data_IF_571296804314
#
_entry.id   IF_571296804314
#
_cell.length_a   1.000
_cell.length_b   1.000
_cell.length_c   1.000
_cell.angle_alpha   90.00
_cell.angle_beta   90.00
_cell.angle_gamma   90.00
#
_symmetry.space_group_name_H-M   'P 1'
#
loop_
_entity.id
_entity.type
_entity.pdbx_description
1 polymer ?
#
# COMPACT_ATOMS: atom_id res chain seq x y z
N UNK A 1 -13.71 36.04 2.98
CA UNK A 1 -14.83 35.61 3.54
C UNK A 1 -16.21 36.17 3.46
N UNK A 2 -16.19 37.11 2.11
CA UNK A 2 -17.46 38.49 2.16
C UNK A 2 -17.92 38.09 0.22
N UNK A 3 -17.30 36.80 0.17
CA UNK A 3 -17.79 36.75 -1.71
C UNK A 3 -18.91 35.58 -1.59
N UNK A 4 -18.54 34.42 -0.69
CA UNK A 4 -19.74 33.34 -0.53
C UNK A 4 -21.05 33.49 -0.15
N UNK A 5 -21.30 34.96 0.62
CA UNK A 5 -22.51 35.49 1.11
C UNK A 5 -23.75 35.83 0.60
N UNK A 6 -23.10 36.66 -0.90
CA UNK A 6 -23.60 37.56 -1.72
C UNK A 6 -24.50 36.79 -2.80
N UNK A 7 -23.48 36.10 -3.38
CA UNK A 7 -23.20 34.90 -4.97
C UNK A 7 -25.03 34.26 -5.05
N UNK A 8 -25.38 33.45 -3.24
CA UNK A 8 -25.87 32.76 -3.65
C UNK A 8 -27.56 33.27 -3.87
N UNK A 9 -27.89 34.16 -3.06
CA UNK A 9 -29.11 34.57 -3.01
C UNK A 9 -29.33 35.87 -4.17
N UNK A 10 -28.44 36.06 -4.85
CA UNK A 10 -28.65 36.69 -5.62
C UNK A 10 -28.94 35.90 -7.26
N UNK A 11 -28.25 34.54 -6.98
CA UNK A 11 -28.51 33.55 -7.94
C UNK A 11 -29.85 32.91 -8.49
N UNK A 12 -30.31 33.03 -6.68
CA UNK A 12 -31.71 32.08 -6.09
C UNK A 12 -32.93 33.43 -6.31
N UNK A 13 -32.22 34.62 -6.59
CA UNK A 13 -33.54 35.40 -6.97
C UNK A 13 -33.48 35.69 -8.08
N UNK A 14 -32.63 35.57 -8.98
CA UNK A 14 -32.36 35.73 -10.33
C UNK A 14 -33.04 34.71 -11.32
N UNK A 15 -32.84 33.56 -10.82
CA UNK A 15 -33.67 32.09 -11.26
C UNK A 15 -34.77 32.01 -10.90
N UNK A 16 -35.63 32.80 -9.57
CA UNK A 16 -36.64 32.79 -9.44
C UNK A 16 -37.61 33.78 -10.42
N UNK A 17 -37.01 34.74 -10.57
CA UNK A 17 -37.36 35.79 -11.69
C UNK A 17 -37.52 35.30 -12.74
N UNK A 18 -36.88 34.48 -13.28
CA UNK A 18 -37.01 34.03 -14.34
C UNK A 18 -38.20 33.03 -15.04
N UNK A 19 -37.92 32.47 -13.92
CA UNK A 19 -39.47 31.12 -13.30
C UNK A 19 -40.74 31.85 -14.09
N UNK A 20 -40.80 32.74 -13.04
CA UNK A 20 -42.22 33.62 -13.03
C UNK A 20 -42.42 34.11 -14.46
N UNK A 21 -41.22 35.34 -15.19
CA UNK A 21 -41.46 35.62 -16.26
C UNK A 21 -41.63 33.95 -17.22
N UNK A 22 -40.99 33.24 -16.87
CA UNK A 22 -41.80 32.30 -17.75
C UNK A 22 -42.85 31.74 -17.67
N UNK A 23 -43.37 31.25 -16.42
CA UNK A 23 -44.74 30.87 -16.27
C UNK A 23 -45.65 32.18 -16.72
N UNK A 24 -45.34 33.07 -16.95
CA UNK A 24 -46.35 34.34 -17.05
C UNK A 24 -46.54 34.58 -18.74
N UNK A 25 -45.40 33.69 -19.83
CA UNK A 25 -45.64 33.65 -21.04
C UNK A 25 -46.51 32.46 -21.66
N UNK A 26 -46.81 31.45 -20.74
CA UNK A 26 -47.45 30.27 -21.13
C UNK A 26 -48.99 30.55 -21.23
N UNK A 27 -49.55 30.27 -22.76
CA UNK A 27 -50.89 30.44 -23.02
C UNK A 27 -51.92 29.07 -22.23
N UNK A 28 -52.93 29.26 -22.42
CA UNK A 28 -53.63 28.01 -22.11
C UNK A 28 -53.98 26.47 -22.68
N UNK A 29 -52.44 26.62 -23.15
CA UNK A 29 -52.46 25.22 -23.54
C UNK A 29 -51.25 24.05 -23.02
N UNK A 30 -51.37 22.90 -23.21
CA UNK A 30 -50.10 21.76 -22.48
C UNK A 30 -49.42 21.94 -23.31
N UNK A 31 -48.71 22.19 -24.83
CA UNK A 31 -47.62 22.10 -25.62
C UNK A 31 -46.49 23.03 -24.93
N UNK A 32 -47.09 24.29 -24.61
CA UNK A 32 -46.20 25.38 -24.17
C UNK A 32 -45.43 24.96 -22.28
N UNK A 33 -46.11 24.50 -21.55
CA UNK A 33 -46.01 23.70 -20.33
C UNK A 33 -44.67 22.46 -20.66
N UNK A 34 -45.01 21.17 -21.79
CA UNK A 34 -44.32 20.20 -22.25
C UNK A 34 -42.57 20.99 -22.99
N UNK A 35 -42.93 22.41 -23.61
CA UNK A 35 -41.79 23.07 -23.97
C UNK A 35 -40.94 23.61 -23.24
N UNK A 36 -41.49 24.37 -22.13
CA UNK A 36 -40.48 24.82 -21.20
C UNK A 36 -40.43 24.25 -20.07
N UNK A 37 -40.44 22.68 -19.67
CA UNK A 37 -40.01 21.65 -19.00
C UNK A 37 -38.64 21.58 -19.58
N UNK A 38 -38.82 20.79 -20.94
CA UNK A 38 -37.83 20.41 -22.08
C UNK A 38 -36.73 21.37 -21.80
N UNK A 39 -36.59 23.33 -22.36
CA UNK A 39 -35.89 23.78 -22.02
C UNK A 39 -35.31 23.85 -20.43
N UNK A 40 -36.22 23.56 -19.66
CA UNK A 40 -35.37 23.47 -18.47
C UNK A 40 -34.58 22.32 -18.21
N UNK A 41 -34.90 21.34 -18.32
CA UNK A 41 -33.88 20.12 -18.55
C UNK A 41 -32.87 20.28 -19.39
N UNK A 42 -33.11 20.59 -20.40
CA UNK A 42 -31.75 21.24 -21.57
C UNK A 42 -30.61 22.21 -20.51
N UNK A 43 -31.38 23.22 -20.09
CA UNK A 43 -30.57 24.38 -19.45
C UNK A 43 -29.86 23.30 -18.15
N UNK A 44 -30.41 23.03 -17.25
CA UNK A 44 -29.90 22.10 -16.00
C UNK A 44 -28.65 21.07 -16.43
N UNK A 45 -29.11 20.23 -18.00
CA UNK A 45 -27.95 19.48 -18.20
C UNK A 45 -26.68 20.69 -18.85
N UNK A 46 -26.63 21.57 -19.44
CA UNK A 46 -25.99 22.02 -19.57
C UNK A 46 -24.87 22.75 -18.73
N UNK A 47 -25.62 23.29 -17.63
CA UNK A 47 -25.45 24.61 -16.26
C UNK A 47 -24.65 22.84 -15.74
N UNK A 48 -24.83 21.94 -14.92
CA UNK A 48 -24.35 20.88 -14.36
C UNK A 48 -23.19 20.48 -15.29
N UNK A 49 -23.21 20.57 -16.57
CA UNK A 49 -21.94 19.59 -17.55
C UNK A 49 -20.99 20.82 -17.29
N UNK A 50 -21.53 22.11 -17.20
CA UNK A 50 -20.48 23.44 -16.97
C UNK A 50 -19.75 23.65 -15.49
N UNK A 51 -20.11 23.33 -14.61
CA UNK A 51 -19.66 23.12 -13.27
C UNK A 51 -18.82 21.84 -13.34
N UNK A 52 -19.64 20.64 -13.67
CA UNK A 52 -18.39 19.66 -13.62
C UNK A 52 -17.23 20.38 -13.99
N UNK A 53 -17.25 20.80 -15.11
CA UNK A 53 -16.27 21.34 -16.17
C UNK A 53 -14.78 21.89 -15.43
N UNK A 54 -15.67 23.02 -14.61
CA UNK A 54 -15.21 24.14 -14.30
C UNK A 54 -14.81 23.13 -12.79
N UNK A 55 -15.45 22.60 -11.91
CA UNK A 55 -15.31 21.88 -11.09
C UNK A 55 -13.97 21.16 -11.43
N UNK A 56 -13.46 20.46 -12.08
CA UNK A 56 -12.70 19.97 -13.06
C UNK A 56 -11.11 20.14 -13.16
N UNK A 57 -11.68 21.37 -13.42
CA UNK A 57 -10.33 22.29 -13.46
C UNK A 57 -9.65 23.50 -12.74
N UNK A 58 -10.43 23.86 -11.80
CA UNK A 58 -10.35 24.53 -10.91
C UNK A 58 -10.02 23.61 -9.33
N UNK A 59 -10.12 22.61 -9.26
CA UNK A 59 -9.04 21.63 -8.57
C UNK A 59 -7.99 21.41 -8.62
N UNK A 60 -7.42 20.94 -9.60
CA UNK A 60 -6.50 20.91 -9.48
C UNK A 60 -5.40 22.22 -9.55
N UNK A 61 -5.95 23.41 -10.23
CA UNK A 61 -5.52 24.73 -10.11
C UNK A 61 -5.02 25.26 -8.52
N UNK A 62 -6.54 25.10 -7.86
CA UNK A 62 -6.91 25.41 -6.24
C UNK A 62 -5.43 24.77 -4.92
N UNK A 63 -5.24 23.20 -6.44
CA UNK A 63 -4.40 22.45 -5.06
C UNK A 63 -3.11 22.85 -5.45
N UNK A 64 -2.70 23.09 -6.69
CA UNK A 64 -1.16 23.18 -7.12
C UNK A 64 -0.71 24.62 -7.00
N UNK A 65 -2.05 25.75 -7.10
CA UNK A 65 -1.23 27.37 -6.26
C UNK A 65 -0.88 26.88 -4.42
N UNK A 66 -2.04 26.25 -3.85
CA UNK A 66 -1.65 25.80 -2.39
C UNK A 66 -0.34 24.43 -2.34
N UNK A 67 0.67 24.09 -3.03
CA UNK A 67 1.23 23.47 -3.53
C UNK A 67 2.63 23.91 -3.74
N UNK A 68 2.56 24.88 -4.68
CA UNK A 68 4.00 25.45 -5.25
C UNK A 68 4.16 27.23 -4.25
N UNK A 69 3.13 27.78 -3.69
CA UNK A 69 3.65 28.77 -2.95
C UNK A 69 4.33 27.94 -1.81
N UNK A 70 5.59 28.06 -1.26
CA UNK A 70 5.96 28.00 0.16
C UNK A 70 5.10 28.41 1.16
N UNK A 71 4.03 28.06 1.17
CA UNK A 71 3.63 28.36 2.57
C UNK A 71 4.18 27.87 4.10
N UNK A 72 4.86 28.66 4.47
CA UNK A 72 5.76 28.40 5.90
C UNK A 72 4.89 27.46 7.03
N UNK A 73 5.36 26.86 7.50
CA UNK A 73 5.49 25.63 8.87
C UNK A 73 4.60 26.99 9.57
N UNK A 74 3.14 26.47 9.07
CA UNK A 74 2.35 27.47 10.60
C UNK A 74 2.21 27.09 11.38
N UNK A 75 2.16 27.76 12.44
CA UNK A 75 1.82 27.46 13.74
C UNK A 75 1.39 25.99 14.49
N UNK A 76 -0.21 25.96 13.54
CA UNK A 76 -0.60 24.92 14.01
C UNK A 76 -0.22 23.29 13.43
N UNK A 77 0.65 23.37 12.34
CA UNK A 77 1.76 22.27 11.77
C UNK A 77 2.26 21.93 13.18
N UNK A 78 2.63 22.77 13.90
CA UNK A 78 3.49 22.28 14.96
C UNK A 78 2.91 22.07 15.99
N UNK A 79 1.91 22.68 16.71
CA UNK A 79 0.72 21.78 17.69
C UNK A 79 0.03 20.91 17.28
N UNK A 80 -0.47 20.78 16.09
CA UNK A 80 -0.90 19.17 15.41
C UNK A 80 0.48 18.07 15.60
N UNK A 81 1.66 17.95 15.06
CA UNK A 81 2.69 17.25 15.72
C UNK A 81 2.61 16.90 16.54
N UNK A 82 3.10 18.24 17.32
CA UNK A 82 3.17 17.67 18.95
C UNK A 82 1.85 16.69 19.34
N UNK A 83 0.41 17.30 19.24
CA UNK A 83 -0.45 16.44 19.73
C UNK A 83 -0.42 14.65 19.13
N UNK A 84 0.00 14.83 17.57
CA UNK A 84 0.14 12.81 17.34
C UNK A 84 1.34 12.33 17.95
N UNK A 85 2.39 13.29 18.49
CA UNK A 85 3.29 12.75 19.33
C UNK A 85 2.90 12.25 20.86
N UNK A 86 1.79 12.62 21.64
CA UNK A 86 1.18 12.41 22.64
C UNK A 86 0.54 11.52 22.47
N UNK A 87 -0.08 10.89 21.34
CA UNK A 87 -0.94 10.25 20.73
C UNK A 87 -0.05 8.96 20.87
N UNK A 88 1.16 8.93 20.75
CA UNK A 88 2.03 7.54 20.07
C UNK A 88 1.88 6.03 21.70
N UNK A 89 1.63 7.28 23.19
CA UNK A 89 1.52 6.66 24.03
C UNK A 89 -0.21 6.20 24.03
N UNK A 90 -0.60 5.93 23.22
CA UNK A 90 -2.23 6.08 24.09
C UNK A 90 -2.24 4.70 23.93
N UNK A 91 -3.05 3.82 24.94
CA UNK A 91 -3.55 2.63 25.27
C UNK A 91 -4.50 1.62 24.49
N UNK A 92 -5.30 3.04 23.11
CA UNK A 92 -6.10 2.14 22.08
C UNK A 92 -5.03 2.45 20.76
N UNK A 93 -4.77 0.92 19.99
CA UNK A 93 -3.50 0.63 18.92
C UNK A 93 -3.92 1.70 17.67
N UNK A 94 -5.50 2.04 17.44
CA UNK A 94 -5.48 2.09 16.47
C UNK A 94 -5.23 4.04 16.36
N UNK A 95 -5.17 4.55 17.97
CA UNK A 95 -4.72 6.09 17.68
C UNK A 95 -3.37 6.14 17.79
N UNK A 96 -3.06 5.15 17.80
CA UNK A 96 -0.90 5.12 17.71
C UNK A 96 -0.91 5.06 16.46
N UNK A 97 -1.22 3.67 15.57
CA UNK A 97 -1.32 3.65 14.15
C UNK A 97 -1.30 4.84 13.46
N UNK A 98 -2.59 5.78 13.77
CA UNK A 98 -3.35 6.74 12.63
C UNK A 98 -1.70 7.79 13.14
N UNK A 99 -1.42 7.96 14.38
CA UNK A 99 -0.43 9.07 14.47
C UNK A 99 0.76 9.15 13.80
N UNK A 100 0.96 7.29 14.13
CA UNK A 100 2.44 7.14 13.84
C UNK A 100 2.62 7.26 12.02
N UNK A 101 1.61 6.72 11.56
CA UNK A 101 0.96 6.94 9.86
C UNK A 101 1.18 8.44 9.21
N UNK A 102 0.75 9.23 9.90
CA UNK A 102 0.35 10.60 9.68
C UNK A 102 2.10 11.38 10.12
N UNK A 103 2.55 11.27 10.98
CA UNK A 103 3.78 11.71 11.63
C UNK A 103 4.82 11.13 10.53
N UNK A 104 4.94 10.11 9.90
CA UNK A 104 5.63 9.37 9.25
C UNK A 104 5.63 9.76 7.53
N UNK A 105 4.32 10.02 7.35
CA UNK A 105 4.10 10.50 5.80
C UNK A 105 3.46 12.18 5.68
N UNK A 106 3.10 12.82 6.55
CA UNK A 106 2.59 14.05 6.78
C UNK A 106 4.27 15.05 6.48
N UNK A 107 4.40 14.33 8.17
CA UNK A 107 5.41 15.38 8.93
C UNK A 107 7.19 14.90 8.50
N UNK A 108 6.72 13.82 7.92
CA UNK A 108 8.59 13.30 7.82
C UNK A 108 9.49 13.31 8.45
N UNK A 109 8.78 12.74 9.87
CA UNK A 109 9.14 12.61 10.50
C UNK A 109 9.86 10.53 10.73
N UNK A 110 11.39 10.40 10.68
CA UNK A 110 11.94 8.91 10.66
C UNK A 110 11.30 8.25 11.65
N UNK A 111 10.96 7.28 10.88
CA UNK A 111 10.58 5.66 11.42
C UNK A 111 11.49 5.43 12.60
N UNK A 112 12.88 5.92 12.48
CA UNK A 112 13.88 5.33 13.35
C UNK A 112 13.81 6.07 14.84
N UNK A 113 13.30 7.40 14.48
CA UNK A 113 12.68 9.00 16.11
C UNK A 113 11.69 7.81 16.30
N UNK A 114 10.54 7.35 15.46
CA UNK A 114 9.40 7.12 16.12
C UNK A 114 9.27 6.04 17.09
N UNK A 115 10.01 4.74 16.63
CA UNK A 115 10.33 3.53 16.85
C UNK A 115 10.93 3.02 17.84
N UNK A 116 11.69 4.18 18.66
CA UNK A 116 11.93 4.24 20.45
C UNK A 116 10.81 4.04 20.92
N UNK A 117 10.88 2.93 21.83
CA UNK A 117 9.50 2.08 23.03
C UNK A 117 8.42 1.67 21.90
N UNK A 118 8.50 1.95 20.80
CA UNK A 118 7.06 1.62 19.85
C UNK A 118 7.08 0.38 19.62
N UNK A 119 8.42 -0.33 19.55
CA UNK A 119 9.04 -1.48 19.17
C UNK A 119 8.64 -2.48 20.16
N UNK A 120 8.28 -2.27 21.46
CA UNK A 120 7.77 -2.82 22.31
C UNK A 120 6.66 -2.71 23.06
N UNK A 121 6.04 -1.89 22.61
CA UNK A 121 4.37 -1.44 22.57
C UNK A 121 3.26 -2.86 23.41
N UNK A 122 2.55 -2.71 24.00
CA UNK A 122 1.83 -3.80 24.34
C UNK A 122 1.41 -4.26 23.64
N UNK A 123 0.68 -3.76 22.53
CA UNK A 123 -0.32 -4.01 21.41
C UNK A 123 -0.02 -4.68 20.22
N UNK A 124 0.13 -5.72 19.87
CA UNK A 124 0.96 -6.65 18.63
C UNK A 124 0.89 -5.70 17.40
N UNK A 125 -0.10 -5.35 17.38
CA UNK A 125 -1.09 -4.49 15.95
C UNK A 125 0.03 -3.19 15.52
N UNK A 126 0.47 -2.76 17.05
CA UNK A 126 1.72 -1.37 16.54
C UNK A 126 3.13 -1.93 16.87
N UNK A 127 3.58 -2.88 16.98
CA UNK A 127 4.82 -3.75 17.41
C UNK A 127 5.07 -4.27 15.56
N UNK A 128 3.51 -5.04 15.26
CA UNK A 128 4.03 -5.21 13.97
C UNK A 128 4.17 -4.47 12.68
N UNK A 129 3.53 -3.03 12.82
CA UNK A 129 3.45 -1.93 11.98
C UNK A 129 4.53 -1.39 12.13
N UNK A 130 5.12 -1.35 12.88
CA UNK A 130 6.73 -0.23 13.21
C UNK A 130 7.53 -1.41 13.04
N UNK A 131 7.63 -2.71 12.88
CA UNK A 131 8.34 -3.69 12.48
C UNK A 131 8.64 -3.40 10.85
N UNK A 132 7.42 -3.23 10.48
CA UNK A 132 6.69 -3.72 8.85
C UNK A 132 7.68 -2.00 8.49
N UNK A 133 7.78 -1.08 9.20
CA UNK A 133 8.16 0.33 8.86
C UNK A 133 9.43 0.12 8.90
N UNK A 134 9.97 -0.87 9.83
CA UNK A 134 11.73 -0.84 9.85
C UNK A 134 11.86 -1.38 8.72
N UNK A 135 11.67 -2.99 8.20
CA UNK A 135 11.73 -3.34 7.30
C UNK A 135 11.87 -2.89 5.60
N UNK A 136 11.22 -1.22 5.78
CA UNK A 136 11.34 -0.98 4.58
C UNK A 136 12.29 0.07 4.37
N UNK A 137 12.77 0.68 5.78
CA UNK A 137 13.54 1.63 6.10
C UNK A 137 15.12 1.66 6.16
N UNK A 138 16.04 1.28 5.80
CA UNK A 138 17.62 1.85 6.58
C UNK A 138 17.85 2.18 8.17
N UNK A 139 17.87 1.15 8.83
CA UNK A 139 17.19 1.55 10.30
C UNK A 139 18.56 0.77 11.18
N UNK A 140 20.20 1.25 10.48
CA UNK A 140 21.04 -0.04 11.22
C UNK A 140 21.12 0.28 12.98
N UNK A 141 20.89 1.47 13.63
CA UNK A 141 20.76 1.72 14.55
C UNK A 141 20.08 1.37 15.79
N UNK A 142 18.68 0.32 15.04
CA UNK A 142 17.94 -0.03 16.15
C UNK A 142 17.56 -1.63 15.64
N UNK A 143 18.71 -2.14 15.42
CA UNK A 143 19.66 -3.95 15.38
C UNK A 143 19.15 -4.00 16.69
N UNK A 144 19.73 -3.62 17.75
CA UNK A 144 19.91 -3.97 18.79
C UNK A 144 18.64 -4.58 19.52
N UNK A 145 17.65 -3.76 19.42
CA UNK A 145 16.41 -3.07 19.63
C UNK A 145 15.45 -4.64 19.01
N UNK A 146 15.88 -4.41 17.99
CA UNK A 146 14.86 -5.33 16.89
C UNK A 146 15.62 -6.72 17.62
N UNK A 147 16.33 -7.52 17.27
CA UNK A 147 16.94 -8.54 18.51
C UNK A 147 16.53 -8.80 19.92
N UNK A 148 16.44 -7.82 20.99
CA UNK A 148 16.09 -7.78 21.95
C UNK A 148 14.37 -8.30 22.01
N UNK A 149 13.50 -7.42 20.79
CA UNK A 149 12.38 -7.49 20.30
C UNK A 149 12.01 -9.48 20.37
N UNK A 150 12.91 -9.96 19.13
CA UNK A 150 12.56 -11.05 18.56
C UNK A 150 12.81 -12.27 19.60
N UNK A 151 13.40 -12.14 20.82
CA UNK A 151 13.78 -12.62 21.76
C UNK A 151 12.61 -13.22 22.76
N UNK A 152 12.11 -11.90 22.84
CA UNK A 152 10.54 -12.04 24.03
C UNK A 152 9.38 -11.94 23.17
N UNK A 153 9.42 -11.89 22.11
CA UNK A 153 8.27 -12.07 20.78
C UNK A 153 7.46 -13.32 21.21
N UNK A 154 6.03 -13.38 21.43
CA UNK A 154 5.41 -14.15 21.71
C UNK A 154 4.57 -14.94 19.90
N UNK A 155 3.79 -13.37 19.32
CA UNK A 155 2.83 -13.26 18.84
C UNK A 155 3.84 -13.38 17.34
N UNK A 156 3.62 -14.97 16.28
CA UNK A 156 4.40 -15.25 15.05
C UNK A 156 4.35 -13.88 14.20
N UNK A 157 3.52 -12.97 13.91
CA UNK A 157 2.80 -12.07 12.66
C UNK A 157 4.01 -11.36 12.90
N UNK A 158 4.17 -10.61 13.87
CA UNK A 158 4.97 -9.47 14.99
C UNK A 158 6.64 -9.99 14.47
N UNK A 159 7.13 -11.44 15.31
CA UNK A 159 8.27 -12.44 15.13
C UNK A 159 8.80 -12.06 13.23
N UNK A 160 7.81 -12.12 12.67
CA UNK A 160 7.81 -12.30 11.03
C UNK A 160 8.36 -11.20 10.63
N UNK A 161 7.54 -9.89 11.20
CA UNK A 161 8.18 -8.61 10.80
C UNK A 161 9.31 -8.06 11.52
N UNK A 162 9.50 -8.68 12.73
CA UNK A 162 10.85 -8.20 13.36
C UNK A 162 12.11 -9.00 12.71
N UNK A 163 12.29 -9.97 11.82
CA UNK A 163 12.77 -10.57 11.55
C UNK A 163 13.42 -10.12 9.92
N UNK A 164 12.27 -9.61 9.59
CA UNK A 164 12.16 -8.98 7.95
C UNK A 164 12.98 -7.45 8.15
N UNK A 165 12.87 -6.68 9.52
CA UNK A 165 13.43 -5.75 9.97
C UNK A 165 14.76 -6.05 9.98
N UNK A 166 15.36 -6.95 10.92
CA UNK A 166 16.57 -6.95 11.39
C UNK A 166 17.15 -7.66 9.69
N UNK A 167 16.53 -8.18 8.52
CA UNK A 167 17.14 -9.01 7.53
C UNK A 167 17.78 -7.45 6.97
N UNK A 168 16.78 -6.28 6.78
CA UNK A 168 16.81 -5.17 6.35
C UNK A 168 18.15 -4.65 6.81
N UNK A 169 18.11 -4.67 8.12
CA UNK A 169 19.34 -3.80 8.44
C UNK A 169 20.41 -4.55 8.88
N UNK A 170 20.72 -5.13 9.15
CA UNK A 170 22.02 -6.86 9.67
C UNK A 170 22.71 -6.58 7.95
N UNK A 171 23.74 -6.28 7.66
CA UNK A 171 24.77 -6.03 6.76
C UNK A 171 26.11 -7.47 7.00
N UNK A 172 26.29 -7.86 8.28
CA UNK A 172 27.25 -8.63 8.81
C UNK A 172 27.24 -10.07 8.76
N UNK A 173 25.92 -10.20 10.47
CA UNK A 173 25.46 -10.71 10.89
C UNK A 173 24.66 -11.39 10.34
N UNK A 174 23.93 -11.01 9.62
CA UNK A 174 22.25 -11.66 9.32
C UNK A 174 22.09 -12.97 9.00
N UNK A 175 23.47 -13.91 8.80
CA UNK A 175 23.38 -15.11 8.63
C UNK A 175 23.01 -15.84 10.09
N UNK A 176 23.97 -15.53 10.84
CA UNK A 176 23.68 -15.87 12.20
C UNK A 176 22.51 -15.82 13.03
N UNK A 177 22.43 -14.46 13.06
CA UNK A 177 20.61 -14.04 13.36
C UNK A 177 19.38 -14.89 12.50
N UNK A 178 19.44 -15.06 11.80
CA UNK A 178 18.16 -15.31 10.67
C UNK A 178 18.24 -17.50 10.76
N UNK A 179 19.48 -17.67 10.52
CA UNK A 179 19.54 -19.37 10.76
C UNK A 179 18.72 -19.99 11.52
N UNK A 180 18.83 -19.64 12.47
CA UNK A 180 18.34 -20.05 13.56
C UNK A 180 16.44 -20.59 13.67
N UNK A 181 15.95 -19.21 12.81
CA UNK A 181 14.34 -19.36 12.23
C UNK A 181 14.19 -20.24 11.35
N UNK A 182 15.20 -20.87 10.13
CA UNK A 182 14.92 -21.53 8.94
C UNK A 182 14.23 -22.49 9.23
N UNK A 183 13.98 -23.34 10.09
CA UNK A 183 13.19 -24.00 10.61
C UNK A 183 12.19 -24.26 11.54
N UNK A 184 11.80 -22.82 11.98
CA UNK A 184 10.75 -22.35 12.84
C UNK A 184 9.48 -23.53 12.47
N UNK A 185 8.80 -23.49 13.65
CA UNK A 185 7.47 -24.89 13.85
C UNK A 185 6.48 -23.81 12.89
N UNK A 186 6.96 -22.59 13.17
CA UNK A 186 5.78 -21.77 12.45
C UNK A 186 6.47 -21.42 10.97
N UNK A 187 5.28 -21.36 10.05
CA UNK A 187 5.75 -21.48 8.52
C UNK A 187 6.16 -19.86 8.03
N UNK A 188 5.71 -18.81 8.88
CA UNK A 188 5.62 -17.64 8.42
C UNK A 188 7.43 -16.72 9.07
N UNK A 189 7.41 -17.89 10.63
CA UNK A 189 8.54 -17.45 10.77
C UNK A 189 9.37 -18.03 9.86
N UNK A 190 9.96 -19.48 9.47
CA UNK A 190 10.20 -19.93 8.80
C UNK A 190 10.71 -19.37 7.22
N UNK A 191 9.52 -19.40 6.55
CA UNK A 191 9.54 -17.70 5.39
C UNK A 191 10.54 -16.75 5.71
N UNK A 192 10.20 -15.84 6.75
CA UNK A 192 10.49 -14.59 7.07
C UNK A 192 12.39 -14.46 7.17
N UNK A 193 12.89 -15.88 7.40
CA UNK A 193 13.89 -15.97 7.52
C UNK A 193 14.64 -16.09 6.64
N UNK A 194 13.96 -17.30 5.85
CA UNK A 194 14.79 -17.60 4.35
C UNK A 194 14.64 -16.40 3.39
N UNK A 195 13.53 -15.20 3.43
CA UNK A 195 13.28 -13.89 2.58
C UNK A 195 14.91 -13.10 2.91
N UNK A 196 14.81 -13.14 4.52
CA UNK A 196 15.80 -12.40 4.92
C UNK A 196 17.35 -12.83 4.38
N UNK A 197 18.08 -14.42 4.82
CA UNK A 197 19.03 -14.76 4.01
C UNK A 197 19.38 -14.98 2.96
N UNK A 198 17.80 -15.03 2.10
CA UNK A 198 18.44 -14.89 0.40
C UNK A 198 18.45 -13.49 -0.34
N UNK A 199 18.22 -12.62 0.45
CA UNK A 199 18.29 -11.01 0.04
C UNK A 199 18.97 -10.91 0.91
N UNK A 200 20.18 -10.71 1.94
CA UNK A 200 21.13 -10.35 2.20
C UNK A 200 21.89 -10.81 2.65
N UNK A 201 21.99 -12.19 3.32
CA UNK A 201 23.00 -13.02 3.49
C UNK A 201 24.24 -13.26 2.58
N UNK A 202 24.39 -12.85 1.44
CA UNK A 202 24.72 -13.01 0.81
C UNK A 202 25.50 -14.42 -0.12
N UNK A 203 25.86 -15.19 -0.39
CA UNK A 203 26.58 -16.43 -1.01
C UNK A 203 26.29 -17.64 0.26
N UNK A 204 26.86 -17.28 1.66
CA UNK A 204 26.12 -18.25 2.59
C UNK A 204 24.90 -17.99 3.35
N UNK A 205 24.05 -16.88 2.95
CA UNK A 205 22.42 -16.96 3.05
C UNK A 205 21.62 -17.76 2.37
N UNK A 206 22.36 -17.85 1.05
CA UNK A 206 21.64 -18.55 -0.44
C UNK A 206 22.18 -19.93 -0.29
N UNK A 207 23.42 -20.26 0.56
CA UNK A 207 23.86 -21.99 1.18
C UNK A 207 22.90 -22.52 2.45
N UNK A 208 22.24 -21.71 2.97
CA UNK A 208 21.88 -21.99 4.38
C UNK A 208 19.85 -22.37 3.96
N UNK A 209 20.25 -21.11 3.30
CA UNK A 209 18.56 -21.18 2.65
C UNK A 209 17.60 -21.97 1.47
N UNK A 210 18.99 -22.32 0.86
CA UNK A 210 18.89 -22.84 -0.45
C UNK A 210 18.60 -24.51 -0.25
N UNK A 211 19.11 -25.37 0.19
CA UNK A 211 18.48 -26.61 0.40
C UNK A 211 16.96 -26.17 0.98
N UNK A 212 16.35 -25.25 1.55
CA UNK A 212 14.99 -25.62 2.46
C UNK A 212 14.29 -24.96 0.93
N UNK A 213 14.54 -23.98 0.47
CA UNK A 213 13.80 -23.29 -0.55
C UNK A 213 13.59 -25.00 -1.80
N UNK A 214 14.87 -25.22 -1.81
CA UNK A 214 14.49 -26.74 -2.93
C UNK A 214 13.88 -27.64 -2.41
N UNK A 215 13.84 -27.97 -1.29
CA UNK A 215 12.75 -28.55 -0.48
C UNK A 215 10.94 -28.27 -0.83
N UNK A 216 10.66 -26.82 -0.63
CA UNK A 216 9.25 -26.51 -0.87
C UNK A 216 9.15 -26.30 -2.19
N UNK A 217 10.21 -25.94 -2.84
CA UNK A 217 10.10 -26.11 -4.61
C UNK A 217 9.48 -27.46 -4.98
N UNK A 218 10.00 -28.73 -4.76
CA UNK A 218 9.85 -30.13 -4.47
C UNK A 218 8.63 -30.67 -3.71
N UNK A 219 8.39 -30.18 -3.14
CA UNK A 219 6.49 -30.67 -2.32
C UNK A 219 5.97 -30.93 -3.00
N UNK A 220 5.20 -32.38 -2.33
CA UNK A 220 3.74 -33.03 -2.46
C UNK A 220 3.01 -31.89 -2.40
N UNK A 221 3.15 -31.01 -1.74
CA UNK A 221 1.90 -30.43 -0.94
C UNK A 221 2.24 -28.65 -1.95
N UNK A 222 1.09 -28.25 -2.70
CA UNK A 222 0.96 -27.39 -3.22
C UNK A 222 0.91 -26.49 -2.18
N UNK A 223 0.79 -26.52 -0.96
CA UNK A 223 0.63 -25.51 -0.28
C UNK A 223 1.79 -24.78 0.23
N UNK A 224 2.81 -25.84 0.25
CA UNK A 224 4.42 -25.14 0.34
C UNK A 224 4.98 -24.94 -1.04
N UNK A 225 4.16 -25.05 -2.51
CA UNK A 225 5.08 -24.81 -3.63
C UNK A 225 4.62 -23.05 -3.86
N UNK A 226 3.45 -22.79 -2.91
CA UNK A 226 2.95 -21.38 -2.90
C UNK A 226 3.98 -20.80 -2.02
N UNK A 227 4.07 -21.09 -0.92
CA UNK A 227 5.30 -20.58 -0.01
C UNK A 227 6.46 -20.40 -0.98
N UNK A 228 6.58 -21.15 -1.46
CA UNK A 228 8.34 -21.29 -2.70
C UNK A 228 8.04 -20.03 -3.47
N UNK A 229 7.16 -20.04 -4.09
CA UNK A 229 6.22 -19.21 -5.06
C UNK A 229 6.51 -17.32 -4.02
N UNK A 230 6.09 -17.43 -2.88
CA UNK A 230 5.98 -16.07 -1.98
C UNK A 230 7.08 -15.72 -1.74
N UNK A 231 7.75 -16.75 -1.25
CA UNK A 231 9.18 -16.41 -1.00
C UNK A 231 10.27 -15.80 -1.78
N UNK A 232 10.17 -16.47 -3.14
CA UNK A 232 10.90 -16.01 -4.32
C UNK A 232 10.51 -14.58 -4.69
N UNK A 233 9.16 -14.08 -4.60
CA UNK A 233 8.80 -13.20 -4.66
C UNK A 233 8.85 -11.54 -4.08
N UNK A 234 9.12 -11.95 -2.56
CA UNK A 234 9.48 -11.10 -1.74
C UNK A 234 10.96 -10.82 -1.63
N UNK A 235 11.60 -12.13 -1.92
CA UNK A 235 13.15 -11.42 -2.79
C UNK A 235 13.66 -10.87 -3.65
N UNK A 236 12.69 -10.93 -4.40
CA UNK A 236 12.83 -10.06 -5.28
C UNK A 236 14.49 -10.16 -6.60
N UNK A 237 14.95 -10.80 -6.04
CA UNK A 237 16.33 -11.11 -6.68
C UNK A 237 16.10 -11.86 -8.15
N UNK A 238 16.29 -10.72 -9.38
CA UNK A 238 16.14 -11.78 -10.65
C UNK A 238 16.63 -12.68 -11.13
N UNK A 239 18.01 -12.86 -10.24
CA UNK A 239 18.63 -14.28 -10.40
C UNK A 239 18.17 -15.52 -10.06
N UNK A 240 17.19 -15.59 -9.40
CA UNK A 240 16.01 -16.34 -8.86
C UNK A 240 15.09 -17.16 -9.58
N UNK A 241 15.25 -16.36 -11.15
CA UNK A 241 13.97 -16.97 -12.25
C UNK A 241 13.82 -18.16 -12.61
N UNK A 242 15.19 -18.79 -12.39
CA UNK A 242 15.18 -20.49 -12.60
C UNK A 242 14.39 -21.34 -11.49
N UNK A 243 14.09 -20.96 -10.55
CA UNK A 243 13.08 -21.24 -9.39
C UNK A 243 12.22 -21.29 -9.24
N UNK A 244 11.72 -20.20 -9.79
CA UNK A 244 10.36 -19.68 -10.06
C UNK A 244 9.83 -20.03 -11.32
N UNK A 245 10.58 -20.65 -12.46
CA UNK A 245 9.94 -20.93 -13.62
C UNK A 245 8.93 -22.28 -13.25
N UNK A 246 9.61 -23.43 -12.90
CA UNK A 246 8.54 -24.68 -12.84
C UNK A 246 7.48 -24.13 -12.38
N UNK A 247 7.30 -23.26 -11.54
CA UNK A 247 6.17 -22.79 -10.67
C UNK A 247 5.25 -22.11 -11.58
N UNK A 248 5.60 -21.81 -12.50
CA UNK A 248 4.86 -20.89 -13.67
C UNK A 248 3.90 -22.09 -14.25
N UNK A 249 4.41 -23.31 -14.31
CA UNK A 249 3.93 -24.76 -14.85
C UNK A 249 3.47 -25.61 -14.02
N UNK A 250 3.46 -25.38 -12.91
CA UNK A 250 2.84 -26.48 -11.91
C UNK A 250 1.27 -26.69 -12.62
N UNK A 251 0.79 -27.96 -11.73
CA UNK A 251 0.02 -28.70 -12.10
C UNK A 251 -1.32 -27.87 -11.28
N UNK A 252 -1.09 -27.48 -9.85
CA UNK A 252 -1.91 -26.87 -9.08
C UNK A 252 -1.73 -25.34 -9.47
N UNK A 253 -3.14 -24.63 -9.68
CA UNK A 253 -3.63 -23.45 -10.17
C UNK A 253 -3.33 -22.53 -9.21
N UNK A 254 -3.40 -22.73 -8.48
CA UNK A 254 -3.09 -21.55 -6.94
C UNK A 254 -1.63 -21.63 -6.76
N UNK A 255 -0.75 -22.30 -6.88
CA UNK A 255 1.06 -22.25 -7.34
C UNK A 255 0.84 -21.11 -8.49
N UNK A 256 0.36 -22.31 -9.70
CA UNK A 256 0.85 -20.65 -11.28
C UNK A 256 0.27 -19.69 -11.07
N UNK A 257 -0.77 -19.00 -9.89
CA UNK A 257 -1.67 -17.80 -9.73
C UNK A 257 -0.43 -16.99 -8.66
N UNK A 258 0.20 -17.19 -7.68
CA UNK A 258 0.99 -17.17 -6.73
C UNK A 258 2.61 -16.62 -7.94
N UNK A 259 2.71 -17.94 -8.34
CA UNK A 259 4.15 -18.19 -9.49
C UNK A 259 4.25 -16.37 -10.00
N UNK A 260 3.02 -16.22 -10.84
CA UNK A 260 2.85 -15.11 -11.48
C UNK A 260 2.83 -13.88 -10.68
N UNK A 261 2.17 -13.96 -10.05
CA UNK A 261 2.38 -12.50 -8.68
C UNK A 261 3.94 -12.09 -8.68
N UNK A 262 4.38 -14.39 -8.08
CA UNK A 262 6.11 -13.34 -7.64
C UNK A 262 6.91 -12.95 -8.83
N UNK A 263 6.63 -13.53 -10.19
CA UNK A 263 7.30 -12.86 -11.43
C UNK A 263 7.05 -11.64 -11.96
N UNK A 264 5.73 -11.24 -11.51
CA UNK A 264 5.42 -9.48 -11.19
C UNK A 264 6.85 -8.92 -10.56
N UNK A 265 6.60 -9.54 -9.14
CA UNK A 265 7.83 -8.63 -8.21
C UNK A 265 9.42 -8.81 -8.61
N UNK A 266 9.69 -10.02 -9.16
CA UNK A 266 11.02 -10.31 -9.49
C UNK A 266 11.55 -9.63 -11.29
N UNK A 267 10.15 -9.38 -11.55
CA UNK A 267 10.28 -8.53 -13.16
C UNK A 267 11.77 -8.82 -13.88
N UNK A 268 11.62 -10.24 -14.11
CA UNK A 268 12.62 -10.69 -14.49
C UNK A 268 12.60 -11.12 -16.04
N UNK A 269 13.18 -10.88 -17.19
CA UNK A 269 12.68 -10.73 -18.38
C UNK A 269 12.85 -11.82 -19.21
N UNK A 270 13.54 -12.96 -18.44
CA UNK A 270 13.70 -14.25 -18.54
C UNK A 270 12.35 -14.71 -18.76
N UNK A 271 11.32 -14.59 -17.93
CA UNK A 271 10.01 -15.00 -16.97
C UNK A 271 8.67 -14.73 -18.02
N UNK A 272 9.07 -13.37 -18.83
CA UNK A 272 8.12 -12.92 -20.16
C UNK A 272 7.08 -14.00 -20.70
N UNK A 273 8.45 -14.82 -21.70
CA UNK A 273 7.60 -15.92 -22.16
C UNK A 273 6.60 -17.03 -21.26
N UNK A 274 6.64 -17.37 -20.55
CA UNK A 274 5.91 -18.28 -19.57
C UNK A 274 4.67 -17.45 -18.66
N UNK A 275 4.93 -16.06 -18.49
CA UNK A 275 3.80 -14.91 -18.47
C UNK A 275 2.93 -14.94 -19.27
N UNK A 276 3.31 -15.18 -20.38
CA UNK A 276 2.50 -14.22 -21.55
C UNK A 276 1.48 -15.58 -22.17
N UNK A 277 2.52 -16.58 -21.91
CA UNK A 277 1.46 -17.90 -22.61
C UNK A 277 0.02 -18.04 -21.24
N UNK A 278 0.58 -17.48 -20.13
CA UNK A 278 -0.28 -17.42 -19.39
C UNK A 278 -1.38 -16.60 -19.53
N UNK A 279 -1.83 -15.94 -20.62
CA UNK A 279 -2.55 -14.54 -20.38
C UNK A 279 -3.84 -15.45 -20.79
N UNK A 280 -3.41 -16.77 -21.90
CA UNK A 280 -4.55 -17.41 -22.42
C UNK A 280 -5.51 -18.38 -21.98
N UNK A 281 -4.89 -18.51 -20.63
CA UNK A 281 -5.47 -19.63 -19.69
C UNK A 281 -6.37 -18.36 -18.79
N UNK A 282 -8.25 -18.70 -19.04
CA UNK A 282 -9.05 -17.85 -18.45
C UNK A 282 -8.87 -17.96 -16.92
N UNK A 283 -8.18 -18.63 -16.42
CA UNK A 283 -7.88 -18.68 -14.84
C UNK A 283 -6.69 -17.85 -14.42
N UNK A 284 -6.15 -17.52 -15.25
CA UNK A 284 -4.70 -16.81 -14.86
C UNK A 284 -4.54 -15.61 -15.75
N UNK A 285 -4.87 -15.21 -16.64
CA UNK A 285 -5.04 -14.01 -17.38
C UNK A 285 -5.17 -12.45 -16.80
N UNK A 286 -5.29 -12.57 -15.49
CA UNK A 286 -5.13 -11.59 -14.68
C UNK A 286 -4.21 -11.44 -13.85
N UNK A 287 -3.66 -12.58 -13.38
CA UNK A 287 -2.76 -12.37 -12.73
C UNK A 287 -1.59 -12.41 -13.40
N UNK A 288 -1.35 -12.78 -15.00
CA UNK A 288 -0.46 -12.76 -15.70
C UNK A 288 -0.27 -11.44 -16.29
N UNK A 289 -1.56 -10.05 -16.52
CA UNK A 289 -1.70 -9.32 -17.07
C UNK A 289 -1.58 -8.35 -15.74
N UNK A 290 -1.52 -8.39 -14.59
CA UNK A 290 -0.87 -8.01 -13.30
C UNK A 290 0.90 -8.25 -13.18
N UNK A 291 1.34 -9.06 -13.60
CA UNK A 291 2.21 -9.16 -13.91
C UNK A 291 3.53 -8.43 -14.50
N UNK A 292 2.78 -8.18 -15.96
CA UNK A 292 3.58 -7.23 -16.62
C UNK A 292 3.72 -6.27 -16.82
N UNK A 293 2.71 -5.85 -15.36
CA UNK A 293 2.30 -4.14 -15.32
C UNK A 293 3.32 -3.65 -14.09
N UNK A 294 3.34 -4.62 -13.20
CA UNK A 294 3.85 -4.51 -11.82
C UNK A 294 5.79 -4.07 -12.35
#
# INVERSE_FOLDING_TARGET
MAVDGVVGPIASGAAAGLLVLLAASVGDGPLPLVLLTLALLIGWKFVSSWVDRGYRRALPEALQHRRLEGVSLSRDDSEMEQVLRSRLTSQRPHEVLYSFDLLTTRFDVSVSELSEGLITHPHPEVRREVARRLALSDTPELERAIRAQIDTEEEPRVQTALLLALAASAEADAVDDLSPFINADSPLIAEAAMIGLLRTGGVDGILVAGERLLALERSADPTERVRTAHVLGDVGNRGFYRHLRPLLTDPDATVRTEALVAAGKISSPRLWPDVLASLDHIGLHRAAASALVA
#
